data_IF_905779790390
#
_entry.id   IF_905779790390
#
_cell.length_a   1.000
_cell.length_b   1.000
_cell.length_c   1.000
_cell.angle_alpha   90.00
_cell.angle_beta   90.00
_cell.angle_gamma   90.00
#
_symmetry.space_group_name_H-M   'P 1'
#
loop_
_entity.id
_entity.type
_entity.pdbx_description
1 polymer ?
#
# COMPACT_ATOMS: atom_id res chain seq x y z
N UNK A 1 -22.14 -11.98 17.43
CA UNK A 1 -20.75 -11.16 17.08
C UNK A 1 -21.24 -10.41 15.83
N UNK A 2 -20.54 -9.13 16.05
CA UNK A 2 -20.69 -8.26 14.98
C UNK A 2 -19.98 -8.60 13.97
N UNK A 3 -20.81 -8.80 12.59
CA UNK A 3 -20.03 -9.02 11.36
C UNK A 3 -19.15 -8.12 10.93
N UNK A 4 -17.85 -7.55 10.85
CA UNK A 4 -17.39 -6.60 10.76
C UNK A 4 -17.55 -6.76 8.99
N UNK A 5 -17.80 -5.40 8.86
CA UNK A 5 -18.21 -5.08 7.31
C UNK A 5 -16.68 -4.42 6.91
N UNK A 6 -16.28 -5.27 6.02
CA UNK A 6 -15.42 -4.97 4.93
C UNK A 6 -15.30 -5.18 3.47
N UNK A 7 -14.86 -4.12 2.65
CA UNK A 7 -14.43 -3.93 1.34
C UNK A 7 -13.39 -3.95 0.62
N UNK A 8 -12.44 -3.74 -0.59
CA UNK A 8 -11.66 -3.95 -1.16
C UNK A 8 -11.76 -2.68 -2.31
N UNK A 9 -10.70 -1.78 -1.57
CA UNK A 9 -10.74 -0.40 -2.90
C UNK A 9 -9.59 -0.91 -3.67
N UNK A 10 -10.00 -1.04 -5.12
CA UNK A 10 -8.55 -0.82 -6.06
C UNK A 10 -8.83 0.44 -6.64
N UNK A 11 -7.37 0.94 -6.67
CA UNK A 11 -7.25 2.28 -6.77
C UNK A 11 -6.72 2.15 -8.47
N UNK A 12 -7.09 2.75 -9.05
CA UNK A 12 -6.89 2.72 -11.01
C UNK A 12 -7.16 4.14 -11.11
N UNK A 13 -6.47 4.65 -12.55
CA UNK A 13 -5.89 5.73 -13.39
C UNK A 13 -6.21 5.22 -14.80
N UNK A 14 -6.77 5.72 -15.67
CA UNK A 14 -5.63 5.43 -17.18
C UNK A 14 -6.25 4.34 -17.42
N UNK A 15 -6.51 3.26 -17.02
CA UNK A 15 -6.58 1.89 -17.40
C UNK A 15 -7.29 1.00 -17.47
N UNK A 16 -9.10 1.63 -18.04
CA UNK A 16 -10.31 0.89 -17.77
C UNK A 16 -10.30 -0.69 -18.00
N UNK A 17 -9.64 -0.65 -19.11
CA UNK A 17 -9.44 -2.13 -19.77
C UNK A 17 -8.73 -3.32 -19.42
N UNK A 18 -7.60 -2.95 -17.83
CA UNK A 18 -6.30 -3.33 -17.66
C UNK A 18 -6.52 -3.46 -16.04
N UNK A 19 -6.95 -4.08 -15.24
CA UNK A 19 -7.40 -4.03 -13.86
C UNK A 19 -6.61 -5.52 -13.51
N UNK A 20 -6.07 -6.02 -13.36
CA UNK A 20 -5.87 -7.88 -13.11
C UNK A 20 -6.29 -8.04 -12.34
N UNK A 21 -6.07 -6.86 -11.06
CA UNK A 21 -6.38 -7.34 -9.83
C UNK A 21 -7.47 -7.91 -9.17
N UNK A 22 -9.00 -7.56 -10.46
CA UNK A 22 -10.29 -8.63 -10.38
C UNK A 22 -10.27 -9.57 -10.45
N UNK A 23 -9.43 -9.69 -11.54
CA UNK A 23 -9.52 -11.70 -11.83
C UNK A 23 -8.52 -12.42 -10.68
N UNK A 24 -7.79 -11.72 -9.99
CA UNK A 24 -6.96 -12.10 -9.08
C UNK A 24 -7.41 -12.26 -7.88
N UNK A 25 -8.35 -11.24 -7.04
CA UNK A 25 -9.20 -11.40 -6.18
C UNK A 25 -10.19 -12.48 -6.36
N UNK A 26 -11.14 -12.70 -7.36
CA UNK A 26 -11.99 -13.86 -8.05
C UNK A 26 -11.20 -15.43 -7.60
N UNK A 27 -9.98 -15.19 -8.43
CA UNK A 27 -8.96 -16.47 -8.84
C UNK A 27 -8.47 -16.65 -6.89
N UNK A 28 -8.76 -15.80 -6.36
CA UNK A 28 -8.09 -16.17 -4.85
C UNK A 28 -8.61 -16.63 -4.10
N UNK A 29 -10.17 -16.99 -4.77
CA UNK A 29 -11.73 -16.78 -3.47
C UNK A 29 -11.89 -15.77 -2.70
N UNK A 30 -11.96 -14.46 -2.93
CA UNK A 30 -12.78 -13.77 -2.18
C UNK A 30 -13.63 -13.26 -2.67
N UNK A 31 -14.90 -13.21 -1.88
CA UNK A 31 -16.40 -13.09 -1.98
C UNK A 31 -16.68 -12.24 -1.61
N UNK A 32 -16.31 -11.45 -0.59
CA UNK A 32 -16.72 -10.05 -0.24
C UNK A 32 -16.76 -8.72 -1.48
N UNK A 33 -17.21 -7.43 -0.90
CA UNK A 33 -17.47 -6.17 -1.80
C UNK A 33 -16.14 -5.75 -2.26
N UNK A 34 -15.94 -5.35 -3.62
CA UNK A 34 -15.21 -4.16 -4.24
C UNK A 34 -15.56 -3.18 -5.02
N UNK A 35 -14.90 -2.40 -4.82
CA UNK A 35 -14.61 -0.94 -5.81
C UNK A 35 -13.85 -0.54 -6.30
N UNK A 36 -13.91 0.11 -7.51
CA UNK A 36 -12.82 0.49 -8.14
C UNK A 36 -13.02 2.44 -7.56
N UNK A 37 -11.65 2.75 -7.37
CA UNK A 37 -11.96 4.07 -6.85
C UNK A 37 -10.85 5.02 -8.24
N UNK A 38 -11.61 6.13 -8.76
CA UNK A 38 -11.24 6.53 -9.72
C UNK A 38 -11.49 8.33 -9.77
N UNK A 39 -10.62 8.73 -10.06
CA UNK A 39 -10.79 10.14 -9.45
C UNK A 39 -11.67 11.25 -10.95
N UNK A 40 -12.10 12.27 -10.02
CA UNK A 40 -13.17 12.72 -11.50
C UNK A 40 -12.23 13.87 -12.52
N UNK A 41 -10.85 14.26 -12.06
CA UNK A 41 -10.05 14.16 -13.17
C UNK A 41 -9.53 12.95 -14.21
N UNK A 42 -9.64 12.23 -13.88
CA UNK A 42 -9.09 10.89 -15.22
C UNK A 42 -10.10 11.27 -15.91
N UNK A 43 -9.92 11.16 -17.30
CA UNK A 43 -10.58 11.24 -18.60
C UNK A 43 -11.00 10.12 -18.94
N UNK A 44 -10.70 9.18 -18.78
CA UNK A 44 -10.86 7.60 -19.05
C UNK A 44 -12.58 7.49 -17.85
N UNK A 45 -12.90 7.99 -16.72
CA UNK A 45 -14.13 7.68 -15.59
C UNK A 45 -14.87 7.37 -16.61
N UNK A 46 -15.57 7.76 -17.34
CA UNK A 46 -16.79 7.21 -18.26
C UNK A 46 -16.48 5.84 -18.61
N UNK A 47 -15.40 5.55 -19.03
CA UNK A 47 -15.13 3.96 -19.41
C UNK A 47 -15.03 2.86 -18.00
N UNK A 48 -14.58 3.65 -17.08
CA UNK A 48 -14.51 2.60 -16.08
C UNK A 48 -16.37 2.62 -15.78
N UNK A 49 -17.28 3.41 -15.24
CA UNK A 49 -18.26 3.28 -15.33
C UNK A 49 -19.36 2.79 -16.69
N UNK A 50 -19.23 2.54 -17.49
CA UNK A 50 -19.36 1.66 -19.01
C UNK A 50 -19.23 0.36 -18.63
N UNK A 51 -18.22 -0.02 -18.23
CA UNK A 51 -17.39 -1.28 -18.14
C UNK A 51 -18.05 -2.27 -16.62
N UNK A 52 -17.80 -1.38 -15.37
CA UNK A 52 -17.99 -2.20 -14.03
C UNK A 52 -19.12 -1.28 -13.38
N UNK A 53 -20.04 -0.49 -14.33
CA UNK A 53 -21.24 0.04 -13.29
C UNK A 53 -21.18 0.37 -11.79
N UNK A 54 -21.92 0.02 -11.00
CA UNK A 54 -22.07 0.71 -9.63
C UNK A 54 -20.60 -0.07 -9.39
N UNK A 55 -19.72 -0.72 -9.56
CA UNK A 55 -18.52 -1.04 -8.88
C UNK A 55 -17.97 0.16 -8.73
N UNK A 56 -17.71 1.53 -9.76
CA UNK A 56 -16.88 2.38 -9.64
C UNK A 56 -17.76 3.34 -8.78
N UNK A 57 -16.74 3.91 -7.83
CA UNK A 57 -16.62 5.23 -7.15
C UNK A 57 -15.59 5.93 -7.30
N UNK A 58 -16.03 7.32 -7.82
CA UNK A 58 -15.83 8.48 -8.13
C UNK A 58 -15.46 9.68 -6.88
N UNK A 59 -14.18 9.77 -6.80
CA UNK A 59 -14.25 11.18 -5.80
C UNK A 59 -13.81 12.49 -6.81
N UNK A 60 -13.62 13.61 -5.82
CA UNK A 60 -13.51 15.10 -5.76
C UNK A 60 -12.03 14.95 -5.56
N UNK A 61 -10.66 15.07 -6.55
CA UNK A 61 -9.56 14.96 -6.31
C UNK A 61 -9.00 16.42 -5.79
N UNK A 62 -9.61 17.32 -6.04
CA UNK A 62 -9.57 18.92 -5.53
C UNK A 62 -10.20 18.99 -3.99
N UNK A 63 -11.13 18.18 -3.44
CA UNK A 63 -11.57 18.23 -2.67
C UNK A 63 -10.61 17.60 -1.58
N UNK A 64 -9.83 16.53 -1.95
CA UNK A 64 -8.64 16.08 -1.44
C UNK A 64 -7.49 16.78 -0.81
N UNK A 65 -7.21 17.25 -1.82
CA UNK A 65 -5.71 18.32 -2.26
C UNK A 65 -6.03 19.17 -1.07
N UNK A 66 -4.70 19.34 -0.84
CA UNK A 66 -4.53 20.13 0.57
C UNK A 66 -4.99 19.53 1.88
N UNK A 67 -5.72 18.41 2.16
CA UNK A 67 -6.10 17.96 3.36
C UNK A 67 -4.52 17.29 3.91
N UNK A 68 -3.51 17.02 2.93
CA UNK A 68 -2.70 16.35 3.53
C UNK A 68 -1.49 16.80 2.82
N UNK A 69 -0.26 16.70 2.96
CA UNK A 69 0.99 17.34 2.93
C UNK A 69 2.02 16.73 2.01
N UNK A 70 1.83 17.19 0.49
CA UNK A 70 2.43 16.65 -0.98
C UNK A 70 4.00 16.73 -0.81
N UNK A 71 4.75 17.33 0.46
CA UNK A 71 6.01 17.71 0.41
C UNK A 71 6.71 18.51 -0.75
N UNK A 72 5.86 19.38 -1.35
CA UNK A 72 6.16 20.36 -2.65
C UNK A 72 5.16 20.90 -3.09
N UNK A 73 5.54 22.10 -3.87
CA UNK A 73 4.32 23.23 -4.15
C UNK A 73 3.82 22.94 -5.59
N UNK A 74 4.26 21.63 -6.18
CA UNK A 74 3.62 20.98 -7.72
C UNK A 74 2.29 21.29 -7.45
N UNK A 75 1.92 21.35 -8.96
CA UNK A 75 0.05 21.63 -9.40
C UNK A 75 0.04 20.21 -9.97
N UNK A 76 0.37 19.41 -10.21
CA UNK A 76 0.03 18.49 -10.74
C UNK A 76 -0.41 17.30 -10.15
N UNK A 77 -1.47 16.95 -10.04
CA UNK A 77 -2.45 15.81 -8.92
C UNK A 77 -2.11 14.27 -9.32
N UNK A 78 -1.25 14.14 -10.57
CA UNK A 78 -1.90 13.30 -11.14
C UNK A 78 -1.16 11.89 -10.45
N UNK A 79 -0.81 11.37 -8.86
CA UNK A 79 -0.36 10.96 -8.03
C UNK A 79 -1.47 10.14 -7.07
N UNK A 80 -1.05 8.95 -6.73
CA UNK A 80 -2.02 8.03 -5.94
C UNK A 80 -2.09 7.88 -4.39
N UNK A 81 -1.65 9.04 -4.32
CA UNK A 81 -2.13 9.59 -2.38
C UNK A 81 -3.18 10.08 -2.80
N UNK A 82 -3.85 11.04 -3.12
CA UNK A 82 -4.96 11.25 -2.70
C UNK A 82 -6.08 10.39 -3.26
N UNK A 83 -6.39 9.40 -3.67
CA UNK A 83 -7.06 7.97 -3.77
C UNK A 83 -6.73 7.36 -2.52
N UNK A 84 -5.89 6.98 -2.10
CA UNK A 84 -5.46 6.62 -0.59
C UNK A 84 -6.01 7.42 0.20
N UNK A 85 -5.69 8.15 0.42
CA UNK A 85 -6.25 9.61 1.19
C UNK A 85 -8.63 9.58 1.00
N UNK A 86 -8.63 9.52 -0.15
CA UNK A 86 -10.15 9.66 -0.06
C UNK A 86 -10.55 8.19 0.24
N UNK A 87 -10.17 7.03 0.63
CA UNK A 87 -10.70 5.36 0.78
C UNK A 87 -11.33 5.84 2.23
N UNK A 88 -10.79 6.68 3.30
CA UNK A 88 -11.37 6.75 4.31
C UNK A 88 -12.56 7.25 4.39
N UNK A 89 -13.23 8.25 3.62
CA UNK A 89 -13.80 9.10 3.34
C UNK A 89 -14.83 7.87 2.71
N UNK A 90 -14.57 7.28 1.77
CA UNK A 90 -15.29 6.85 0.50
C UNK A 90 -15.89 5.51 1.77
N UNK A 91 -15.26 4.67 2.45
CA UNK A 91 -15.31 3.78 3.06
C UNK A 91 -16.44 4.28 4.60
N UNK A 92 -16.26 5.41 5.40
CA UNK A 92 -17.39 5.65 5.84
C UNK A 92 -19.23 6.18 5.23
N UNK A 93 -18.53 6.45 4.36
CA UNK A 93 -19.79 7.02 3.65
C UNK A 93 -20.63 5.85 3.45
N UNK A 94 -20.37 4.38 2.65
CA UNK A 94 -20.47 3.73 1.99
C UNK A 94 -20.81 2.24 3.71
N UNK A 95 -20.28 2.89 4.66
CA UNK A 95 -20.72 1.95 6.08
C UNK A 95 -20.05 0.71 6.50
N UNK A 96 -18.68 0.57 6.02
CA UNK A 96 -17.83 -0.25 6.08
C UNK A 96 -17.02 0.08 7.42
N UNK A 97 -16.89 -0.85 8.14
CA UNK A 97 -15.84 -0.63 9.41
C UNK A 97 -14.31 -0.45 8.88
N UNK A 98 -14.13 -1.58 7.77
CA UNK A 98 -12.65 -1.75 7.20
C UNK A 98 -12.67 -2.03 6.19
N UNK A 99 -11.44 -1.54 5.37
CA UNK A 99 -11.28 -1.74 3.81
C UNK A 99 -9.71 -2.28 3.51
N UNK A 100 -9.71 -2.69 2.59
CA UNK A 100 -8.15 -3.17 2.07
C UNK A 100 -8.17 -2.15 0.91
N UNK A 101 -7.02 -1.35 0.43
CA UNK A 101 -6.48 -0.78 -0.60
C UNK A 101 -5.51 -1.32 -1.20
N UNK A 102 -5.66 -1.79 -3.06
CA UNK A 102 -5.19 -2.41 -3.42
C UNK A 102 -4.84 -1.59 -4.78
N UNK A 103 -3.55 -1.47 -5.50
CA UNK A 103 -3.52 -0.97 -6.96
C UNK A 103 -4.05 -2.54 -7.46
N UNK A 104 -4.05 -1.72 -9.01
CA UNK A 104 -5.01 -2.65 -10.36
C UNK A 104 -4.42 -3.48 -10.35
N UNK A 105 -2.84 -3.29 -10.29
CA UNK A 105 -1.77 -4.49 -10.89
C UNK A 105 -1.40 -5.60 -10.55
N UNK A 106 -1.99 -5.91 -9.53
CA UNK A 106 -1.94 -6.99 -8.83
C UNK A 106 -2.12 -8.39 -9.56
N UNK A 107 -1.18 -9.43 -9.55
CA UNK A 107 -1.31 -11.03 -10.28
C UNK A 107 -1.58 -11.80 -10.02
N UNK A 108 -1.16 -11.99 -7.94
CA UNK A 108 -1.28 -12.86 -7.40
C UNK A 108 -0.91 -12.72 -5.64
N UNK A 109 -1.66 -13.21 -5.24
CA UNK A 109 -1.01 -13.38 -3.51
C UNK A 109 -0.74 -14.70 -3.45
N UNK A 110 0.09 -15.26 -2.60
CA UNK A 110 1.21 -16.15 -2.62
C UNK A 110 1.26 -16.29 -0.67
N UNK A 111 1.02 -17.57 -0.26
CA UNK A 111 2.36 -17.82 1.14
C UNK A 111 3.77 -18.13 0.91
N UNK A 112 4.43 -17.47 1.88
CA UNK A 112 5.70 -17.62 1.61
C UNK A 112 6.13 -18.52 2.82
N UNK A 113 7.13 -19.45 2.85
CA UNK A 113 8.00 -19.97 4.12
C UNK A 113 9.10 -20.83 3.86
N UNK A 114 9.91 -21.07 4.56
CA UNK A 114 10.81 -21.54 4.13
C UNK A 114 10.86 -23.16 4.60
N UNK A 115 11.37 -24.50 3.64
CA UNK A 115 11.90 -25.29 3.53
C UNK A 115 13.18 -25.49 3.60
N UNK A 116 13.66 -25.89 4.87
CA UNK A 116 15.32 -25.63 4.87
C UNK A 116 15.80 -24.58 4.26
N UNK A 117 16.83 -24.61 3.15
CA UNK A 117 17.28 -23.29 2.71
C UNK A 117 16.32 -22.88 1.42
N UNK A 118 15.39 -23.29 1.25
CA UNK A 118 14.31 -22.64 -0.10
C UNK A 118 13.56 -22.16 0.69
N UNK A 119 13.27 -21.09 -0.38
CA UNK A 119 11.60 -20.45 0.03
C UNK A 119 10.61 -20.74 -0.76
N UNK A 120 9.63 -21.44 -0.46
CA UNK A 120 8.61 -22.21 -0.84
C UNK A 120 7.08 -21.14 -1.13
N UNK A 121 6.56 -20.81 -2.21
CA UNK A 121 5.64 -20.40 -2.43
C UNK A 121 4.25 -21.36 -2.88
N UNK A 122 3.21 -20.86 -2.48
CA UNK A 122 2.07 -21.57 -2.46
C UNK A 122 1.19 -20.04 -2.84
N UNK A 123 0.09 -20.15 -3.83
CA UNK A 123 -1.14 -19.37 -4.26
C UNK A 123 -2.19 -19.53 -3.11
N UNK A 124 -2.23 -18.15 -2.84
CA UNK A 124 -3.42 -18.35 -1.93
C UNK A 124 -4.92 -18.69 -2.95
N UNK A 125 -5.61 -19.58 -1.90
CA UNK A 125 -7.23 -20.25 -2.64
C UNK A 125 -8.57 -19.92 -1.77
N UNK A 126 -8.14 -18.62 -0.63
CA UNK A 126 -9.13 -18.74 0.72
C UNK A 126 -8.67 -17.15 1.10
N UNK A 127 -8.90 -15.77 0.33
CA UNK A 127 -8.98 -14.98 0.74
C UNK A 127 -9.84 -14.07 1.19
N UNK A 128 -10.77 -15.09 1.58
CA UNK A 128 -11.62 -14.52 2.64
C UNK A 128 -11.18 -14.72 4.16
N UNK A 129 -10.48 -15.84 4.57
CA UNK A 129 -10.33 -16.40 5.53
C UNK A 129 -8.95 -15.93 5.54
N UNK A 130 -7.92 -15.38 4.79
CA UNK A 130 -6.70 -14.34 5.17
C UNK A 130 -7.19 -13.12 5.34
N UNK A 131 -7.91 -12.60 4.59
CA UNK A 131 -8.88 -11.26 5.20
C UNK A 131 -9.03 -11.02 6.76
N UNK A 132 -9.71 -12.19 6.86
CA UNK A 132 -10.11 -11.91 8.27
C UNK A 132 -9.23 -12.47 9.43
N UNK A 133 -8.15 -13.27 8.99
CA UNK A 133 -6.99 -12.89 9.93
C UNK A 133 -5.72 -11.80 9.55
N UNK A 134 -6.07 -11.02 8.91
CA UNK A 134 -5.59 -9.84 8.74
C UNK A 134 -6.27 -8.84 9.61
N UNK A 135 -7.51 -8.88 9.55
CA UNK A 135 -8.72 -7.88 10.59
C UNK A 135 -8.66 -8.09 11.69
N UNK A 136 -8.09 -9.67 12.38
CA UNK A 136 -8.28 -9.75 13.71
C UNK A 136 -6.52 -9.28 14.40
N UNK A 137 -5.47 -8.89 13.11
CA UNK A 137 -4.16 -8.49 13.49
C UNK A 137 -4.10 -7.39 13.58
N UNK A 138 -4.96 -6.48 12.66
CA UNK A 138 -5.03 -5.26 12.55
C UNK A 138 -5.73 -4.93 13.91
N UNK A 139 -6.88 -5.49 14.41
CA UNK A 139 -7.02 -4.98 15.80
C UNK A 139 -6.47 -5.25 16.70
N UNK A 140 -5.93 -6.31 17.17
CA UNK A 140 -5.42 -6.91 18.44
C UNK A 140 -3.67 -5.92 18.29
N UNK A 141 -2.85 -5.92 17.18
CA UNK A 141 -1.69 -4.75 17.34
C UNK A 141 -2.36 -3.46 17.52
N UNK A 142 -3.37 -3.03 17.32
CA UNK A 142 -3.96 -1.45 16.78
C UNK A 142 -3.13 -1.05 16.16
N UNK A 143 -2.54 -1.44 15.16
CA UNK A 143 -1.57 -0.67 14.76
C UNK A 143 -2.83 0.26 13.52
N UNK A 144 -2.04 1.34 12.66
CA UNK A 144 -2.78 2.05 11.78
C UNK A 144 -3.33 1.26 10.29
N UNK A 145 -2.43 0.72 9.97
CA UNK A 145 -2.35 -0.53 8.75
C UNK A 145 -1.41 -1.63 9.29
N UNK A 146 -2.25 -2.85 8.70
CA UNK A 146 -1.69 -4.08 8.42
C UNK A 146 -1.20 -4.27 6.83
N UNK A 147 -0.10 -5.06 6.08
CA UNK A 147 0.19 -4.99 4.85
C UNK A 147 0.59 -6.29 4.72
N UNK A 148 0.43 -7.16 3.28
CA UNK A 148 1.02 -8.26 2.75
C UNK A 148 2.80 -7.40 2.40
N UNK A 149 3.45 -8.94 2.52
CA UNK A 149 4.70 -8.32 1.98
C UNK A 149 4.97 -8.32 0.21
N UNK A 150 5.94 -7.82 0.00
CA UNK A 150 6.23 -7.48 -1.71
C UNK A 150 7.62 -8.72 -2.12
N UNK A 151 7.61 -8.26 -3.18
CA UNK A 151 8.75 -9.73 -3.42
C UNK A 151 10.08 -9.14 -3.67
N UNK A 152 10.41 -7.77 -2.77
CA UNK A 152 11.88 -6.88 -2.59
C UNK A 152 11.59 -7.59 -1.49
N UNK A 153 10.94 -8.03 -0.54
CA UNK A 153 11.27 -8.67 1.13
C UNK A 153 11.66 -9.75 1.26
N UNK A 154 12.03 -10.89 -0.06
CA UNK A 154 12.37 -11.85 -0.21
C UNK A 154 13.70 -11.76 -0.88
N UNK A 155 14.33 -10.72 -1.20
CA UNK A 155 15.72 -10.67 -1.95
C UNK A 155 16.86 -11.67 -0.36
N UNK A 156 17.46 -12.28 -1.42
CA UNK A 156 18.37 -13.62 -0.37
C UNK A 156 17.60 -14.89 -0.16
N UNK A 157 16.33 -14.57 -0.08
CA UNK A 157 15.40 -15.88 -0.19
C UNK A 157 15.62 -16.27 1.43
N UNK A 158 15.73 -17.28 2.08
CA UNK A 158 15.55 -17.62 3.62
C UNK A 158 16.27 -17.07 4.17
N UNK A 159 17.42 -16.48 3.02
CA UNK A 159 18.67 -15.77 4.15
C UNK A 159 18.02 -13.81 4.35
N UNK A 160 17.52 -13.59 3.45
CA UNK A 160 16.22 -12.52 3.63
C UNK A 160 16.57 -12.20 4.98
N UNK A 161 16.39 -10.99 5.10
CA UNK A 161 16.19 -10.26 6.62
C UNK A 161 15.54 -9.24 7.17
N UNK A 162 14.58 -9.13 5.29
CA UNK A 162 12.85 -9.12 6.00
C UNK A 162 12.40 -10.17 6.14
N UNK A 163 12.29 -11.33 5.66
CA UNK A 163 11.50 -12.36 5.87
C UNK A 163 11.93 -13.45 7.27
N UNK A 164 13.21 -12.83 7.71
CA UNK A 164 13.32 -13.89 9.09
C UNK A 164 12.55 -13.04 9.96
N UNK A 165 12.07 -11.38 9.92
CA UNK A 165 11.56 -10.86 10.86
C UNK A 165 10.32 -11.31 11.45
N UNK A 166 9.56 -11.84 9.63
CA UNK A 166 8.16 -12.40 10.02
C UNK A 166 7.33 -11.05 9.97
N UNK A 167 7.54 -10.27 10.41
CA UNK A 167 6.70 -8.63 10.83
C UNK A 167 7.75 -7.79 11.07
N UNK A 168 7.07 -6.58 10.07
CA UNK A 168 7.89 -6.03 9.55
C UNK A 168 7.24 -4.41 9.77
N UNK A 169 8.43 -3.48 10.35
CA UNK A 169 7.70 -2.15 10.60
C UNK A 169 7.69 -1.08 9.49
N UNK A 170 6.84 -1.75 8.53
CA UNK A 170 6.59 -1.02 7.30
C UNK A 170 5.26 -1.39 6.83
N UNK A 171 4.89 -0.52 5.67
CA UNK A 171 3.62 -0.74 4.74
C UNK A 171 3.34 -0.59 3.29
N UNK A 172 3.46 -1.49 2.18
CA UNK A 172 3.43 -1.09 0.79
C UNK A 172 2.44 -1.42 0.32
N UNK A 173 1.94 -0.59 -0.18
CA UNK A 173 1.34 -1.52 -1.86
C UNK A 173 -0.27 -1.73 -1.12
N UNK A 174 -0.47 -2.49 -0.54
CA UNK A 174 -1.70 -3.06 0.59
C UNK A 174 -1.53 -2.62 1.67
N UNK A 175 -3.01 -1.83 1.89
CA UNK A 175 -3.45 -1.23 3.60
C UNK A 175 -4.74 -2.04 3.87
N UNK A 176 -4.43 -2.66 4.51
CA UNK A 176 -6.14 -2.86 5.60
C UNK A 176 -5.86 -1.78 6.98
N UNK A 177 -7.00 -1.28 6.62
CA UNK A 177 -7.63 -0.03 7.28
C UNK A 177 -8.64 -0.26 7.70
N UNK A 178 -8.45 0.61 9.14
CA UNK A 178 -9.85 0.41 9.82
C UNK A 178 -10.23 1.80 9.67
N UNK A 179 -11.79 2.30 9.46
CA UNK A 179 -12.69 3.56 8.88
C UNK A 179 -12.56 4.31 9.95
N UNK A 180 -12.51 3.97 11.27
CA UNK A 180 -12.54 4.83 11.99
C UNK A 180 -10.79 5.17 13.10
N UNK A 181 -10.54 4.83 12.16
CA UNK A 181 -8.49 4.78 12.84
C UNK A 181 -7.73 5.08 11.38
N UNK A 182 -8.25 6.78 11.08
CA UNK A 182 -7.50 7.50 10.11
C UNK A 182 -6.55 7.62 10.26
N UNK A 183 -5.37 8.08 9.39
CA UNK A 183 -4.20 8.33 9.37
C UNK A 183 -4.19 9.49 7.40
N UNK A 184 -2.77 10.04 7.30
CA UNK A 184 -3.21 10.16 6.43
C UNK A 184 -1.72 9.91 5.32
N UNK A 185 -1.88 9.25 4.60
CA UNK A 185 -1.06 9.58 3.46
C UNK A 185 -0.37 10.23 3.25
N UNK A 186 1.40 10.78 2.68
CA UNK A 186 2.25 11.81 2.73
C UNK A 186 3.69 11.88 1.59
N UNK A 187 3.31 12.82 0.88
CA UNK A 187 3.93 13.19 -0.30
C UNK A 187 3.34 12.79 -1.32
N UNK A 188 3.99 13.06 -2.24
CA UNK A 188 3.62 12.83 -3.87
C UNK A 188 4.24 11.92 -4.18
N UNK A 189 5.29 11.32 -3.97
CA UNK A 189 6.23 10.03 -4.45
C UNK A 189 6.58 9.61 -3.32
N UNK A 190 6.89 8.14 -3.43
CA UNK A 190 6.68 6.78 -1.90
C UNK A 190 5.81 7.20 -1.14
N UNK A 191 4.69 7.68 -1.25
CA UNK A 191 4.06 8.01 0.00
C UNK A 191 3.80 6.89 0.88
N UNK A 192 3.95 5.86 0.78
CA UNK A 192 3.81 4.89 1.71
C UNK A 192 5.27 4.64 2.57
N UNK A 193 6.31 5.05 2.20
CA UNK A 193 7.31 5.29 2.69
C UNK A 193 7.35 6.11 3.94
N UNK A 194 7.19 7.55 2.99
CA UNK A 194 6.88 9.07 3.82
C UNK A 194 5.96 8.49 4.93
N UNK A 195 5.18 8.14 4.36
CA UNK A 195 3.80 7.78 5.73
C UNK A 195 4.26 6.70 6.95
N UNK A 196 4.86 5.55 6.80
CA UNK A 196 4.89 4.73 7.67
C UNK A 196 6.54 5.74 8.56
N UNK A 197 7.26 6.04 7.73
CA UNK A 197 8.57 6.74 8.13
C UNK A 197 7.87 8.19 9.14
N UNK A 198 7.38 8.50 9.14
CA UNK A 198 7.00 10.09 9.68
C UNK A 198 5.89 9.76 10.39
N UNK A 199 4.62 8.95 10.61
CA UNK A 199 3.89 8.59 11.48
C UNK A 199 5.06 7.25 12.71
N UNK A 200 5.67 6.58 12.03
CA UNK A 200 6.23 5.60 12.76
C UNK A 200 7.31 6.24 13.77
N UNK A 201 7.97 6.93 13.14
CA UNK A 201 8.82 8.47 14.49
C UNK A 201 7.95 9.10 15.48
N UNK A 202 6.66 9.22 15.34
CA UNK A 202 5.66 9.67 16.40
C UNK A 202 5.56 8.23 17.10
N UNK A 203 5.47 7.15 16.99
CA UNK A 203 5.22 6.03 17.65
C UNK A 203 3.75 5.30 17.56
N UNK A 204 3.28 5.37 16.15
CA UNK A 204 2.31 4.88 15.14
C UNK A 204 3.35 3.10 14.60
N UNK A 205 2.39 2.56 14.67
CA UNK A 205 2.57 0.82 14.18
C UNK A 205 1.77 0.64 12.58
N UNK A 206 2.97 0.52 11.88
CA UNK A 206 2.55 -0.10 10.67
C UNK A 206 3.07 -1.65 10.04
N UNK A 207 2.68 -2.44 10.21
CA UNK A 207 3.15 -3.68 9.87
C UNK A 207 2.86 -4.37 8.87
N UNK A 208 3.58 -5.31 8.16
CA UNK A 208 3.69 -6.16 7.26
C UNK A 208 4.28 -7.55 7.82
N UNK A 209 3.61 -8.46 6.81
CA UNK A 209 3.58 -9.97 7.19
C UNK A 209 4.08 -10.55 6.71
N UNK A 210 5.57 -11.34 6.64
CA UNK A 210 6.41 -11.49 5.85
C UNK A 210 6.23 -13.34 4.94
N UNK A 211 4.56 -13.33 5.52
CA UNK A 211 4.50 -15.09 5.25
C UNK A 211 3.55 -14.98 4.05
N UNK A 212 3.10 -13.82 3.79
CA UNK A 212 2.28 -13.74 2.36
C UNK A 212 2.81 -11.91 1.36
N UNK A 213 2.64 -13.08 0.25
CA UNK A 213 3.50 -11.95 -0.58
C UNK A 213 2.37 -11.33 -1.77
N UNK A 214 2.47 -10.08 -2.19
CA UNK A 214 1.76 -9.75 -3.51
C UNK A 214 2.85 -9.79 -4.73
N UNK A 215 2.08 -10.25 -5.61
CA UNK A 215 2.94 -10.19 -6.83
C UNK A 215 2.06 -9.33 -7.63
N UNK A 216 3.12 -7.99 -8.12
CA UNK A 216 2.55 -7.06 -9.40
C UNK A 216 3.28 -7.28 -10.87
N UNK A 217 2.73 -6.30 -11.53
CA UNK A 217 3.22 -6.21 -12.70
C UNK A 217 4.24 -5.59 -12.66
N UNK A 218 5.64 -5.88 -13.23
CA UNK A 218 6.80 -4.80 -13.09
C UNK A 218 6.64 -3.48 -12.79
N UNK A 219 7.06 -2.48 -12.25
CA UNK A 219 6.73 -0.96 -12.19
C UNK A 219 7.50 -0.66 -13.41
N UNK A 220 6.70 0.56 -14.33
CA UNK A 220 7.17 0.88 -15.18
C UNK A 220 6.80 0.17 -16.51
N UNK A 221 5.91 -1.11 -16.59
CA UNK A 221 5.98 -1.83 -17.40
C UNK A 221 4.12 -1.41 -18.07
N UNK A 222 3.57 -0.42 -17.45
CA UNK A 222 2.38 0.07 -17.62
C UNK A 222 2.17 1.50 -17.88
N UNK A 223 1.45 2.19 -18.96
CA UNK A 223 1.72 3.38 -19.37
C UNK A 223 0.72 4.11 -18.37
N UNK A 224 0.63 5.35 -17.54
CA UNK A 224 -0.14 5.77 -17.01
C UNK A 224 0.21 6.11 -15.85
N UNK A 225 -0.09 6.73 -14.46
CA UNK A 225 0.15 7.01 -13.79
C UNK A 225 1.21 7.73 -13.04
N UNK A 226 1.97 7.25 -11.54
CA UNK A 226 3.49 7.73 -11.43
C UNK A 226 4.69 7.56 -12.60
N UNK A 227 4.37 6.17 -13.53
CA UNK A 227 5.06 5.92 -14.99
C UNK A 227 5.64 7.20 -15.83
N UNK A 228 4.76 8.42 -15.80
CA UNK A 228 5.04 9.73 -16.46
C UNK A 228 6.30 10.33 -15.66
N UNK A 229 5.74 11.32 -14.15
CA UNK A 229 6.47 11.51 -13.33
C UNK A 229 7.85 10.59 -13.56
N UNK A 230 8.59 8.95 -13.46
CA UNK A 230 9.19 9.08 -13.32
C UNK A 230 10.11 8.94 -14.93
N UNK A 231 9.53 8.99 -15.71
CA UNK A 231 9.84 9.39 -17.25
C UNK A 231 10.80 10.84 -17.21
N UNK A 232 10.17 11.61 -16.31
CA UNK A 232 10.44 13.30 -16.83
C UNK A 232 11.68 13.33 -15.37
N UNK A 233 11.77 12.57 -14.56
CA UNK A 233 12.78 13.01 -12.92
C UNK A 233 13.44 12.37 -12.88
N UNK A 234 13.11 10.85 -13.05
CA UNK A 234 13.56 9.18 -12.94
C UNK A 234 13.30 9.04 -11.61
N UNK A 235 13.92 7.71 -11.32
CA UNK A 235 13.76 7.34 -9.81
C UNK A 235 14.71 7.90 -8.95
N UNK A 236 15.23 8.69 -9.36
CA UNK A 236 16.41 9.30 -8.42
C UNK A 236 15.31 10.39 -7.56
N UNK A 237 14.64 11.30 -8.45
CA UNK A 237 13.47 12.48 -7.62
C UNK A 237 12.55 11.42 -6.18
N UNK A 238 11.92 10.19 -6.45
CA UNK A 238 11.29 9.45 -5.82
C UNK A 238 12.34 9.33 -4.81
N UNK A 239 13.45 9.02 -4.36
CA UNK A 239 13.97 8.88 -3.47
C UNK A 239 14.61 9.38 -2.48
N UNK A 240 14.32 10.69 -3.10
CA UNK A 240 14.52 12.02 -2.07
C UNK A 240 13.49 12.92 -1.78
N UNK A 241 12.60 12.82 -2.22
CA UNK A 241 10.85 12.75 -1.32
C UNK A 241 11.61 12.17 0.03
N UNK A 242 11.66 11.22 -0.02
CA UNK A 242 11.77 10.20 1.79
C UNK A 242 12.88 10.85 2.20
N UNK A 243 13.68 11.16 1.93
CA UNK A 243 14.83 11.94 2.69
C UNK A 243 14.59 12.97 2.98
N UNK A 244 13.60 14.16 1.51
CA UNK A 244 13.22 15.21 2.24
C UNK A 244 12.41 15.31 3.66
N UNK A 245 11.57 14.19 3.69
CA UNK A 245 10.33 13.61 4.86
C UNK A 245 11.18 13.66 5.88
N UNK A 246 12.03 12.61 5.60
CA UNK A 246 12.82 11.87 7.14
C UNK A 246 14.26 11.85 7.14
N UNK A 247 14.98 13.33 6.53
CA UNK A 247 16.62 13.04 6.78
C UNK A 247 17.01 12.50 7.59
N UNK A 248 16.67 12.72 8.97
CA UNK A 248 17.85 11.92 10.02
C UNK A 248 17.78 10.49 10.05
N UNK A 249 16.52 10.13 9.38
CA UNK A 249 17.13 8.41 9.18
C UNK A 249 16.57 7.52 7.71
N UNK A 250 16.41 8.53 6.87
CA UNK A 250 16.35 8.24 5.56
C UNK A 250 17.14 8.37 4.81
N UNK A 251 17.96 7.66 4.23
CA UNK A 251 19.35 8.32 2.88
C UNK A 251 19.46 7.40 2.16
N UNK A 252 20.30 7.80 1.00
CA UNK A 252 19.70 7.34 -0.81
C UNK A 252 21.42 6.69 -0.60
N UNK A 253 21.24 5.00 -0.75
CA UNK A 253 21.93 4.64 -1.59
C UNK A 253 21.72 3.89 -3.04
N UNK A 254 23.10 3.34 -3.57
CA UNK A 254 23.02 2.88 -5.03
C UNK A 254 22.37 1.34 -5.12
N UNK A 255 21.63 0.98 -5.28
CA UNK A 255 20.97 -0.69 -5.38
C UNK A 255 22.36 -1.37 -6.14
N UNK A 256 22.83 -2.55 -5.81
CA UNK A 256 23.40 -3.42 -6.42
C UNK A 256 24.25 -3.40 -8.11
N UNK A 257 25.18 -4.19 -8.23
CA UNK A 257 25.66 -4.29 -9.72
C UNK A 257 24.55 -4.78 -10.67
N UNK A 258 23.60 -5.36 -10.21
CA UNK A 258 22.68 -5.84 -10.94
C UNK A 258 21.44 -4.49 -11.88
N UNK A 259 21.25 -3.88 -10.77
CA UNK A 259 20.13 -2.49 -11.00
C UNK A 259 21.16 -1.34 -10.29
N UNK A 260 21.54 -0.79 -11.40
CA UNK A 260 22.37 0.69 -11.01
C UNK A 260 21.00 1.57 -10.90
N UNK A 261 20.24 1.70 -9.43
CA UNK A 261 19.54 2.39 -9.69
C UNK A 261 19.74 3.14 -7.96
N UNK A 262 19.49 4.36 -7.76
CA UNK A 262 19.31 4.89 -6.55
C UNK A 262 18.48 4.69 -5.59
N UNK A 263 18.08 4.04 -4.49
CA UNK A 263 16.59 3.51 -3.66
C UNK A 263 17.31 4.52 -2.01
N UNK A 264 16.27 4.76 -1.81
CA UNK A 264 15.46 5.13 -0.25
C UNK A 264 16.28 3.97 1.00
N UNK A 265 17.01 3.94 1.86
CA UNK A 265 17.38 3.36 2.86
C UNK A 265 16.59 3.93 4.29
N UNK A 266 15.79 3.22 5.27
CA UNK A 266 15.57 3.67 6.63
C UNK A 266 16.51 2.92 7.32
N UNK A 267 16.67 3.66 8.46
CA UNK A 267 17.89 3.03 9.23
C UNK A 267 16.61 2.92 10.27
N UNK A 268 15.99 2.08 10.87
CA UNK A 268 14.97 1.28 11.55
C UNK A 268 15.20 1.68 12.84
N UNK A 269 16.86 1.73 13.28
CA UNK A 269 16.85 1.69 14.79
C UNK A 269 16.56 3.15 15.18
N UNK A 270 16.94 4.17 14.25
CA UNK A 270 16.91 5.74 14.59
C UNK A 270 15.12 6.23 14.23
N UNK A 271 14.63 5.39 13.52
CA UNK A 271 12.93 5.91 12.60
C UNK A 271 12.56 5.38 13.77
N UNK A 272 12.07 4.73 14.73
CA UNK A 272 11.27 4.44 15.11
C UNK A 272 11.93 4.86 16.68
N UNK A 273 10.56 5.23 17.78
CA UNK A 273 10.80 5.04 18.93
C UNK A 273 11.40 3.89 20.06
N UNK A 274 12.02 4.04 20.74
CA UNK A 274 12.32 2.65 21.68
C UNK A 274 10.96 2.33 22.78
N UNK A 275 10.62 3.77 22.72
CA UNK A 275 9.06 3.63 23.76
C UNK A 275 7.99 4.04 23.09
N UNK A 276 7.27 3.34 22.89
CA UNK A 276 5.98 2.87 21.97
C UNK A 276 5.03 3.59 22.56
N UNK A 277 4.07 4.34 21.99
CA UNK A 277 3.00 5.19 22.63
C UNK A 277 2.34 4.15 23.77
N UNK A 278 1.43 4.83 24.71
CA UNK A 278 0.98 4.33 25.62
C UNK A 278 -0.57 3.56 25.17
N UNK A 279 -0.78 4.14 24.07
CA UNK A 279 -2.14 3.48 23.88
C UNK A 279 -2.04 2.15 22.78
N UNK A 280 -0.75 1.62 22.42
CA UNK A 280 -0.59 0.52 21.99
C UNK A 280 -0.05 -0.45 23.21
N UNK A 281 0.24 -0.39 24.22
CA UNK A 281 0.87 -1.05 26.06
C UNK A 281 -0.89 -1.62 26.22
N UNK A 282 -0.48 -3.04 26.04
CA UNK A 282 -1.66 -4.30 26.93
C UNK A 282 -1.57 -3.70 28.49
N UNK A 283 -2.50 -3.16 29.03
CA UNK A 283 -2.45 -2.67 30.16
C UNK A 283 -3.17 -4.13 30.59
#
# INVERSE_FOLDING_TARGET
MNTKKFCVFILSHGRPNKIPTIATLNRCGYTGDWFIIVDNEDSTRGQYKELYGDKVIEFDKLAIDGTFDLYDNQTNRNVVVHARNACFDIAAQLGYDYFLELDDDYVRFEYRWADGQKLMTQLVTNLDALVEEMLNFLEMSRALTVAFAQGGDFIGGVGSANFKKGCMRKTMNTFFCKTDRRFDFLGRMNDDVNTYCTLGARGQLFLSIAAIDIVQIPTQANAGGLSEAYLETGTFTKSFYSVMSSPSFVSIQAMGPAHSRLHHIVDWETAVPKIISDKFKIR
#
